data_IF_040527886625
#
_entry.id   IF_040527886625
#
_cell.length_a   1.000
_cell.length_b   1.000
_cell.length_c   1.000
_cell.angle_alpha   90.00
_cell.angle_beta   90.00
_cell.angle_gamma   90.00
#
_symmetry.space_group_name_H-M   'P 1'
#
loop_
_entity.id
_entity.type
_entity.pdbx_description
1 polymer ?
#
# COMPACT_ATOMS: atom_id res chain seq x y z
N UNK A 1 18.24 -7.98 -9.82
CA UNK A 1 19.52 -7.00 -9.41
C UNK A 1 20.10 -7.61 -7.96
N UNK A 2 21.47 -7.57 -8.00
CA UNK A 2 22.23 -8.06 -6.54
C UNK A 2 22.89 -6.82 -6.29
N UNK A 3 22.15 -5.60 -5.28
CA UNK A 3 22.57 -4.39 -4.94
C UNK A 3 23.75 -4.43 -3.95
N UNK A 4 23.59 -5.60 -3.34
CA UNK A 4 24.85 -5.89 -2.29
C UNK A 4 26.59 -5.37 -2.56
N UNK A 5 26.54 -6.37 -4.15
CA UNK A 5 27.85 -6.21 -4.16
C UNK A 5 28.34 -5.04 -5.41
N UNK A 6 27.58 -4.60 -5.95
CA UNK A 6 27.36 -3.28 -6.54
C UNK A 6 27.89 -1.96 -5.62
N UNK A 7 27.17 -2.28 -4.67
CA UNK A 7 26.53 -1.12 -3.64
C UNK A 7 28.11 -0.77 -3.11
N UNK A 8 28.67 -2.38 -2.32
CA UNK A 8 29.94 -2.05 -1.52
C UNK A 8 31.38 -1.84 -2.51
N UNK A 9 31.21 -2.30 -3.59
CA UNK A 9 32.52 -1.76 -4.61
C UNK A 9 32.09 -0.34 -5.12
N UNK A 10 31.12 0.63 -4.89
CA UNK A 10 31.04 1.76 -5.28
C UNK A 10 31.28 2.58 -4.22
N UNK A 11 31.28 1.80 -3.29
CA UNK A 11 31.22 2.50 -1.63
C UNK A 11 32.57 2.31 -1.43
N UNK A 12 33.83 1.50 -2.00
CA UNK A 12 34.89 1.10 -1.37
C UNK A 12 35.55 1.98 -2.56
N UNK A 13 35.05 2.36 -4.27
CA UNK A 13 35.82 3.18 -4.98
C UNK A 13 35.64 4.63 -4.62
N UNK A 14 34.59 5.10 -4.19
CA UNK A 14 34.58 6.37 -3.82
C UNK A 14 34.94 7.29 -2.41
N UNK A 15 34.90 5.81 -1.66
CA UNK A 15 35.89 5.96 -0.32
C UNK A 15 37.33 6.32 -0.57
N UNK A 16 38.14 4.96 -1.73
CA UNK A 16 39.64 5.07 -1.96
C UNK A 16 39.71 6.72 -3.05
N UNK A 17 38.68 7.55 -3.84
CA UNK A 17 39.02 8.49 -4.43
C UNK A 17 38.67 9.53 -3.25
N UNK A 18 38.11 9.80 -2.60
CA UNK A 18 38.51 10.84 -1.34
C UNK A 18 39.27 10.53 -0.46
N UNK A 19 40.12 9.29 -0.53
CA UNK A 19 41.33 9.43 0.12
C UNK A 19 42.24 9.77 -0.71
N UNK A 20 42.58 9.43 -2.09
CA UNK A 20 43.26 10.25 -2.86
C UNK A 20 43.34 11.38 -3.42
N UNK A 21 42.03 11.93 -3.70
CA UNK A 21 41.82 13.20 -3.58
C UNK A 21 42.43 14.28 -1.98
N UNK A 22 42.69 13.55 -1.11
CA UNK A 22 42.67 14.56 -0.53
C UNK A 22 41.55 15.07 0.32
N UNK A 23 40.48 14.76 0.01
CA UNK A 23 39.24 15.52 0.52
C UNK A 23 39.03 15.05 2.32
N UNK A 24 38.56 16.41 2.84
CA UNK A 24 38.25 16.24 3.97
C UNK A 24 38.89 15.86 4.88
N UNK A 25 38.82 15.36 6.12
CA UNK A 25 39.35 14.98 7.59
C UNK A 25 40.20 13.72 6.93
N UNK A 26 39.94 12.87 6.21
CA UNK A 26 40.38 11.40 5.99
C UNK A 26 42.20 10.88 6.35
N UNK A 27 42.48 12.14 6.01
CA UNK A 27 44.55 12.21 6.07
C UNK A 27 44.77 12.69 7.05
N UNK A 28 44.30 13.53 7.86
CA UNK A 28 44.60 14.45 8.82
C UNK A 28 44.35 13.51 10.13
N UNK A 29 43.33 12.70 10.05
CA UNK A 29 42.75 12.27 11.77
C UNK A 29 43.21 10.96 11.92
N UNK A 30 43.23 9.69 12.53
CA UNK A 30 43.38 8.50 13.08
C UNK A 30 42.53 7.23 12.16
N UNK A 31 43.02 6.08 12.29
CA UNK A 31 42.59 4.73 11.61
C UNK A 31 40.83 4.59 11.83
N UNK A 32 40.32 5.15 13.14
CA UNK A 32 39.39 4.58 13.99
C UNK A 32 38.10 5.72 12.52
N UNK A 33 38.88 7.15 12.13
CA UNK A 33 38.21 7.82 11.76
C UNK A 33 38.08 7.59 10.28
N UNK A 34 39.17 6.80 10.01
CA UNK A 34 39.16 6.37 8.31
C UNK A 34 38.09 5.38 8.62
N UNK A 35 37.73 4.45 9.46
CA UNK A 35 36.88 3.09 9.34
C UNK A 35 35.05 4.02 9.42
N UNK A 36 34.96 4.65 10.61
CA UNK A 36 33.51 5.98 10.89
C UNK A 36 33.58 6.21 9.28
N UNK A 37 34.10 6.72 8.12
CA UNK A 37 33.88 7.45 7.11
C UNK A 37 33.58 6.36 5.75
N UNK A 38 34.23 4.98 6.06
CA UNK A 38 33.96 4.05 5.24
C UNK A 38 32.27 3.56 5.65
N UNK A 39 32.07 3.54 6.82
CA UNK A 39 31.00 3.06 7.52
C UNK A 39 29.74 4.52 6.85
N UNK A 40 30.01 5.49 7.22
CA UNK A 40 29.46 6.93 7.16
C UNK A 40 28.91 6.83 5.70
N UNK A 41 29.72 6.38 4.79
CA UNK A 41 29.67 6.18 3.17
C UNK A 41 28.45 5.34 2.29
N UNK A 42 28.46 4.33 3.26
CA UNK A 42 27.62 2.93 3.67
C UNK A 42 26.08 3.56 3.65
N UNK A 43 26.06 4.26 4.45
CA UNK A 43 25.12 4.36 5.15
C UNK A 43 24.15 5.19 4.44
N UNK A 44 25.32 6.21 4.00
CA UNK A 44 24.47 7.82 3.12
C UNK A 44 23.81 7.25 1.83
N UNK A 45 24.30 5.98 1.39
CA UNK A 45 24.23 5.08 0.68
C UNK A 45 22.82 4.37 0.35
N UNK A 46 22.93 3.51 1.84
CA UNK A 46 20.86 3.10 2.48
C UNK A 46 19.94 4.49 2.09
N UNK A 47 20.50 5.14 2.76
CA UNK A 47 19.32 6.71 2.84
C UNK A 47 19.24 7.44 1.78
N UNK A 48 19.72 7.28 0.72
CA UNK A 48 19.68 7.75 -1.19
C UNK A 48 18.71 6.84 -1.33
N UNK A 49 18.79 5.91 -1.33
CA UNK A 49 18.31 4.71 -1.95
C UNK A 49 16.81 4.35 -1.41
N UNK A 50 16.64 4.56 0.49
CA UNK A 50 15.15 4.45 1.02
C UNK A 50 14.54 6.09 0.71
N UNK A 51 15.48 6.91 0.45
CA UNK A 51 14.17 8.34 -0.53
C UNK A 51 13.77 7.79 -1.60
N UNK A 52 15.04 7.42 -2.33
CA UNK A 52 14.02 7.08 -3.53
C UNK A 52 13.04 6.09 -3.42
N UNK A 53 13.31 4.85 -2.69
CA UNK A 53 12.05 4.09 -2.41
C UNK A 53 10.81 5.06 -2.05
N UNK A 54 10.82 6.10 -0.93
CA UNK A 54 10.03 6.79 -0.66
C UNK A 54 9.19 7.08 -1.55
N UNK A 55 10.03 8.07 -2.67
CA UNK A 55 9.25 9.37 -3.49
C UNK A 55 8.33 7.86 -4.35
N UNK A 56 8.67 6.90 -4.63
CA UNK A 56 8.15 6.25 -5.49
C UNK A 56 6.87 5.60 -4.92
N UNK A 57 6.95 5.06 -3.48
CA UNK A 57 5.64 4.65 -2.46
C UNK A 57 4.84 6.10 -2.87
N UNK A 58 5.05 6.94 -2.23
CA UNK A 58 4.36 8.60 -2.18
C UNK A 58 3.22 8.65 -3.46
N UNK A 59 4.55 8.87 -4.74
CA UNK A 59 3.88 9.18 -6.21
C UNK A 59 2.77 8.07 -6.43
N UNK A 60 2.92 6.60 -6.08
CA UNK A 60 2.31 5.79 -6.31
C UNK A 60 0.99 6.18 -5.58
N UNK A 61 0.71 6.35 -4.26
CA UNK A 61 -0.13 6.81 -3.66
C UNK A 61 -1.66 7.58 -4.28
N UNK A 62 -0.84 8.50 -4.69
CA UNK A 62 -1.69 9.22 -6.02
C UNK A 62 -2.26 9.05 -7.16
N UNK A 63 -1.99 7.56 -7.73
CA UNK A 63 -2.19 6.80 -8.45
C UNK A 63 -3.44 5.64 -8.12
N UNK A 64 -3.99 5.58 -7.09
CA UNK A 64 -4.32 4.75 -5.97
C UNK A 64 -5.68 4.23 -6.70
N UNK A 65 -6.36 5.50 -7.52
CA UNK A 65 -8.06 5.80 -7.81
C UNK A 65 -8.18 5.48 -9.14
N UNK A 66 -6.72 4.71 -10.10
CA UNK A 66 -6.49 5.16 -11.74
C UNK A 66 -6.26 3.42 -12.07
N UNK A 67 -5.38 2.98 -11.16
CA UNK A 67 -4.78 1.63 -11.39
C UNK A 67 -4.93 0.70 -10.46
N UNK A 68 -5.71 -0.21 -11.21
CA UNK A 68 -6.30 -1.57 -10.42
C UNK A 68 -5.64 -2.92 -10.01
N UNK A 69 -4.88 -4.14 -10.96
CA UNK A 69 -4.17 -4.84 -10.23
C UNK A 69 -2.78 -4.84 -10.32
N UNK A 70 -2.14 -3.98 -11.41
CA UNK A 70 -0.74 -3.29 -11.46
C UNK A 70 -0.52 -2.56 -10.07
N UNK A 71 -1.13 -1.93 -9.13
CA UNK A 71 -0.96 -1.23 -8.07
C UNK A 71 -0.75 -2.42 -6.80
N UNK A 72 -1.19 -3.38 -6.66
CA UNK A 72 -1.25 -4.66 -5.74
C UNK A 72 0.26 -5.09 -5.94
N UNK A 73 0.74 -5.08 -7.07
CA UNK A 73 1.90 -6.26 -7.82
C UNK A 73 2.90 -5.24 -7.60
N UNK A 74 2.15 -3.60 -7.36
CA UNK A 74 3.41 -2.95 -7.28
C UNK A 74 3.73 -2.85 -5.30
N UNK A 75 2.73 -2.80 -4.79
CA UNK A 75 2.84 -2.50 -3.77
C UNK A 75 3.72 -3.77 -2.61
N UNK A 76 3.38 -5.29 -3.30
CA UNK A 76 4.02 -6.39 -2.86
C UNK A 76 5.56 -6.19 -3.37
N UNK A 77 5.76 -6.16 -4.45
CA UNK A 77 7.01 -5.65 -4.66
C UNK A 77 8.07 -4.77 -3.58
N UNK A 78 7.35 -3.58 -3.56
CA UNK A 78 8.53 -2.26 -2.92
C UNK A 78 7.94 -2.80 -1.05
N UNK A 79 7.19 -3.54 -0.58
CA UNK A 79 6.93 -4.33 0.33
C UNK A 79 8.68 -5.21 0.68
N UNK A 80 8.84 -6.08 -0.62
CA UNK A 80 9.87 -6.75 -0.65
C UNK A 80 11.48 -6.15 -0.38
N UNK A 81 11.06 -5.05 -1.07
CA UNK A 81 12.23 -4.19 -1.41
C UNK A 81 12.51 -3.59 0.04
N UNK A 82 12.01 -3.00 0.58
CA UNK A 82 11.89 -2.75 1.73
C UNK A 82 12.01 -3.48 2.97
N UNK A 83 11.69 -4.29 2.95
CA UNK A 83 12.00 -5.68 4.00
C UNK A 83 13.49 -5.99 3.33
N UNK A 84 13.95 -6.21 2.15
CA UNK A 84 15.34 -6.45 2.17
C UNK A 84 16.38 -5.40 2.48
N UNK A 85 16.04 -3.67 2.33
CA UNK A 85 16.96 -2.31 2.85
C UNK A 85 16.69 -2.78 4.46
N UNK A 86 15.79 -3.60 4.97
CA UNK A 86 15.75 -3.35 6.37
C UNK A 86 16.81 -4.69 7.08
N UNK A 87 16.22 -5.34 6.75
CA UNK A 87 17.66 -6.72 7.05
C UNK A 87 18.94 -6.15 6.76
N UNK A 88 19.02 -5.55 6.20
CA UNK A 88 20.54 -4.99 5.86
C UNK A 88 20.99 -3.96 6.44
N UNK A 89 20.24 -2.89 6.86
CA UNK A 89 20.60 -1.64 7.64
C UNK A 89 20.73 -1.74 9.56
N UNK A 90 19.51 -3.37 9.59
CA UNK A 90 19.83 -3.31 11.25
C UNK A 90 20.64 -4.10 11.77
N UNK A 91 21.26 -4.90 11.03
CA UNK A 91 22.63 -4.86 11.50
C UNK A 91 23.78 -4.17 11.62
N UNK A 92 23.84 -3.32 11.02
CA UNK A 92 24.38 -1.74 10.71
C UNK A 92 24.20 -1.35 12.15
N UNK A 93 23.03 -0.55 12.86
CA UNK A 93 22.30 -0.02 13.50
C UNK A 93 23.03 -1.20 14.89
N UNK A 94 23.03 -2.12 15.02
CA UNK A 94 23.19 -3.10 16.02
C UNK A 94 25.46 -2.63 16.02
N UNK A 95 25.80 -2.96 15.00
CA UNK A 95 26.99 -2.47 14.71
C UNK A 95 27.42 -1.36 15.53
N UNK A 96 26.78 -0.28 15.35
CA UNK A 96 26.80 1.55 15.52
C UNK A 96 26.53 1.11 17.27
N UNK A 97 25.75 0.93 17.71
CA UNK A 97 25.23 0.84 19.07
C UNK A 97 26.55 -0.21 19.70
N UNK A 98 26.83 -1.00 19.32
CA UNK A 98 28.52 -1.40 19.59
C UNK A 98 29.38 -0.54 20.07
N UNK A 99 29.50 -0.05 18.95
CA UNK A 99 31.06 0.74 18.80
C UNK A 99 30.83 2.59 19.95
N UNK A 100 29.52 2.96 19.54
CA UNK A 100 29.33 3.76 20.34
C UNK A 100 29.56 3.65 22.35
N UNK A 101 29.15 2.06 22.21
CA UNK A 101 28.87 1.93 23.93
C UNK A 101 30.34 0.96 24.26
N UNK A 102 31.44 0.53 23.45
CA UNK A 102 32.45 0.02 23.74
C UNK A 102 33.22 1.34 23.95
N UNK A 103 33.62 0.72 25.29
CA UNK A 103 35.25 1.66 25.62
C UNK A 103 36.33 0.94 25.06
N UNK A 104 37.29 1.72 24.09
CA UNK A 104 38.16 1.13 23.48
C UNK A 104 39.09 2.31 23.44
N UNK A 105 40.70 2.11 24.35
CA UNK A 105 41.92 2.73 23.49
C UNK A 105 41.92 2.89 22.22
N UNK A 106 41.16 2.09 21.12
CA UNK A 106 41.42 1.99 19.89
C UNK A 106 40.89 3.04 18.79
N UNK A 107 39.63 4.39 19.62
CA UNK A 107 38.76 4.76 19.26
C UNK A 107 39.25 6.07 19.95
N UNK A 108 39.05 7.27 19.13
CA UNK A 108 39.87 8.34 20.05
C UNK A 108 38.19 9.25 20.42
N UNK A 109 38.47 9.75 21.24
CA UNK A 109 37.20 10.83 21.86
C UNK A 109 36.30 11.63 20.98
N UNK A 110 37.03 12.41 20.18
CA UNK A 110 36.80 13.15 18.78
C UNK A 110 36.14 12.13 17.66
N UNK A 111 36.11 10.44 17.46
CA UNK A 111 35.57 9.52 16.70
C UNK A 111 34.00 9.33 17.73
N UNK A 112 33.72 9.34 19.01
CA UNK A 112 32.76 8.59 19.48
C UNK A 112 31.67 9.80 19.12
N UNK A 113 32.12 10.84 18.82
CA UNK A 113 30.82 12.05 18.74
C UNK A 113 30.58 11.83 17.12
N UNK A 114 31.45 11.22 16.05
CA UNK A 114 30.96 10.84 14.93
C UNK A 114 30.48 9.61 14.52
N UNK A 115 30.43 8.96 15.56
CA UNK A 115 29.80 7.45 15.87
C UNK A 115 28.34 7.73 16.28
N UNK A 116 28.02 8.32 17.07
CA UNK A 116 26.99 8.60 17.56
C UNK A 116 25.82 9.24 16.81
N UNK A 117 26.53 10.27 16.09
CA UNK A 117 25.75 10.89 15.20
C UNK A 117 25.12 9.85 13.94
N UNK A 118 26.16 8.90 13.25
CA UNK A 118 25.95 8.12 12.40
C UNK A 118 25.04 6.92 13.40
N UNK A 119 25.04 6.60 14.65
CA UNK A 119 24.29 5.71 14.69
C UNK A 119 22.75 6.47 15.05
N UNK A 120 22.72 7.64 14.96
CA UNK A 120 21.31 8.34 14.72
C UNK A 120 20.71 8.46 13.26
N UNK A 121 21.24 8.33 12.64
CA UNK A 121 20.90 8.62 11.02
C UNK A 121 21.07 7.26 10.78
N UNK A 122 21.23 6.20 11.36
CA UNK A 122 20.84 4.82 11.31
C UNK A 122 19.58 4.60 11.77
N UNK A 123 19.34 4.91 13.15
CA UNK A 123 18.08 4.77 13.84
C UNK A 123 17.16 5.58 12.72
N UNK A 124 17.26 6.64 12.23
CA UNK A 124 16.00 7.72 11.48
C UNK A 124 15.94 6.64 10.13
N UNK A 125 16.93 6.43 9.41
CA UNK A 125 16.70 4.92 8.46
C UNK A 125 15.63 4.55 8.38
N UNK A 126 15.82 3.59 9.61
CA UNK A 126 15.09 2.24 10.06
C UNK A 126 13.93 2.43 10.25
N UNK A 127 13.38 4.34 11.08
CA UNK A 127 12.04 4.39 11.11
C UNK A 127 11.34 4.77 10.01
N UNK A 128 12.51 5.67 8.79
CA UNK A 128 11.85 5.55 7.98
C UNK A 128 11.02 4.88 7.08
N UNK A 129 12.15 3.67 6.92
CA UNK A 129 11.60 2.05 6.32
C UNK A 129 10.34 1.82 6.85
N UNK A 130 10.13 1.76 8.16
CA UNK A 130 8.99 1.42 8.94
C UNK A 130 7.72 2.31 8.80
N UNK A 131 7.68 3.74 8.35
CA UNK A 131 7.04 4.44 8.21
C UNK A 131 6.44 4.04 6.65
N UNK A 132 7.23 4.13 5.57
CA UNK A 132 7.07 3.45 4.08
C UNK A 132 6.13 2.17 4.19
N UNK A 133 6.55 1.22 4.88
CA UNK A 133 6.52 -0.17 5.29
C UNK A 133 4.80 0.34 5.28
N UNK A 134 4.78 1.28 6.24
CA UNK A 134 2.73 1.48 7.12
C UNK A 134 2.00 1.53 5.96
N UNK A 135 3.13 2.71 4.94
CA UNK A 135 1.99 3.19 4.18
C UNK A 135 1.47 2.64 2.78
N UNK A 136 2.73 1.71 2.81
CA UNK A 136 2.38 0.66 1.90
C UNK A 136 1.11 -0.15 2.32
N UNK A 137 0.74 -0.69 3.43
CA UNK A 137 0.23 -1.11 4.35
C UNK A 137 -1.33 -0.53 4.17
N UNK A 138 -1.72 0.81 4.41
CA UNK A 138 -2.29 1.47 4.41
C UNK A 138 -2.84 1.51 2.49
N UNK A 139 -2.07 1.50 1.96
CA UNK A 139 -2.59 1.46 0.53
C UNK A 139 -3.07 0.42 0.19
N UNK A 140 -2.87 -0.53 0.41
CA UNK A 140 -3.38 -2.08 -0.03
C UNK A 140 -5.01 -2.08 0.79
N UNK A 141 -4.89 -1.91 2.13
CA UNK A 141 -6.30 -1.46 3.27
C UNK A 141 -7.41 -0.43 2.23
N UNK A 142 -6.32 0.71 1.75
CA UNK A 142 -7.66 1.61 1.01
C UNK A 142 -8.09 1.19 -0.62
N UNK A 143 -6.76 0.41 -0.88
CA UNK A 143 -7.81 -0.49 -2.25
C UNK A 143 -8.45 -1.48 -2.00
N UNK A 144 -8.21 -2.70 -1.49
CA UNK A 144 -9.36 -3.50 -1.03
C UNK A 144 -10.66 -3.01 -0.50
N UNK A 145 -10.65 -1.81 0.55
CA UNK A 145 -11.85 -1.13 0.75
C UNK A 145 -12.56 -0.30 -0.28
N UNK A 146 -11.85 0.18 -1.53
CA UNK A 146 -12.15 0.39 -2.93
C UNK A 146 -13.21 -0.65 -4.09
N UNK A 147 -12.29 -1.82 -3.85
CA UNK A 147 -12.84 -3.26 -4.07
C UNK A 147 -14.54 -3.66 -3.88
N UNK A 148 -14.63 -3.42 -2.22
CA UNK A 148 -15.55 -4.21 -1.29
C UNK A 148 -16.48 -3.14 -1.65
N UNK A 149 -16.46 -1.92 -1.92
CA UNK A 149 -17.45 -0.64 -2.40
C UNK A 149 -18.02 -0.80 -3.83
N UNK A 150 -17.04 -1.12 -5.02
CA UNK A 150 -17.51 -1.56 -5.87
C UNK A 150 -18.36 -2.91 -5.80
N UNK A 151 -18.02 -3.56 -5.25
CA UNK A 151 -18.59 -5.15 -5.54
C UNK A 151 -20.36 -4.49 -5.14
N UNK A 152 -20.21 -4.07 -3.32
CA UNK A 152 -21.14 -3.80 -2.67
C UNK A 152 -22.53 -3.12 -3.99
N UNK A 153 -21.82 -2.21 -4.57
CA UNK A 153 -22.44 -1.26 -5.22
C UNK A 153 -23.21 -2.05 -6.28
N UNK A 154 -22.47 -3.24 -7.08
CA UNK A 154 -23.05 -3.94 -8.03
C UNK A 154 -23.90 -4.83 -7.11
N UNK A 155 -23.72 -5.25 -6.06
CA UNK A 155 -24.81 -5.86 -5.55
C UNK A 155 -25.96 -5.13 -5.27
N UNK A 156 -26.11 -4.10 -5.01
CA UNK A 156 -27.40 -3.40 -4.87
C UNK A 156 -27.56 -2.91 -6.00
N UNK A 157 -27.38 -2.47 -6.86
CA UNK A 157 -28.11 -3.05 -8.21
C UNK A 157 -28.73 -4.41 -8.87
N UNK A 158 -27.95 -5.03 -8.64
CA UNK A 158 -28.47 -6.91 -9.07
C UNK A 158 -29.43 -6.79 -8.15
N UNK A 159 -29.32 -6.60 -6.58
CA UNK A 159 -30.64 -6.87 -5.92
C UNK A 159 -31.84 -6.14 -5.88
N UNK A 160 -31.69 -4.52 -6.03
CA UNK A 160 -32.47 -3.78 -6.71
C UNK A 160 -33.52 -4.51 -7.94
N UNK A 161 -33.12 -4.72 -8.97
CA UNK A 161 -33.49 -5.55 -10.14
C UNK A 161 -34.10 -7.03 -9.55
N UNK A 162 -33.58 -7.88 -8.77
CA UNK A 162 -34.02 -9.10 -8.39
C UNK A 162 -35.18 -8.56 -7.75
N UNK A 163 -35.19 -8.15 -6.61
CA UNK A 163 -36.45 -7.52 -6.22
C UNK A 163 -37.50 -7.43 -7.18
N UNK A 164 -37.61 -6.05 -7.83
CA UNK A 164 -38.32 -5.85 -8.53
C UNK A 164 -39.01 -6.94 -9.47
N UNK A 165 -38.27 -7.43 -10.30
CA UNK A 165 -38.98 -8.57 -11.11
C UNK A 165 -39.05 -9.60 -10.63
N UNK A 166 -38.63 -10.50 -9.79
CA UNK A 166 -38.77 -11.64 -9.20
C UNK A 166 -40.81 -12.09 -8.71
N UNK A 167 -41.25 -11.13 -7.84
CA UNK A 167 -42.95 -10.60 -7.23
C UNK A 167 -43.72 -10.22 -8.89
N UNK A 168 -43.06 -9.84 -9.57
CA UNK A 168 -43.49 -9.30 -11.34
C UNK A 168 -43.55 -10.75 -12.23
N UNK A 169 -42.69 -11.25 -11.91
CA UNK A 169 -42.72 -12.49 -13.23
C UNK A 169 -43.28 -13.61 -11.92
N UNK A 170 -43.50 -14.00 -10.76
CA UNK A 170 -44.31 -14.85 -10.42
C UNK A 170 -45.79 -14.45 -10.42
N UNK A 171 -46.14 -13.62 -10.65
CA UNK A 171 -47.70 -12.68 -10.77
C UNK A 171 -47.65 -13.15 -12.34
N UNK A 172 -47.08 -12.81 -13.01
CA UNK A 172 -47.31 -12.71 -14.90
C UNK A 172 -47.14 -14.54 -15.16
N UNK A 173 -45.90 -15.49 -14.50
CA UNK A 173 -46.77 -16.75 -14.05
C UNK A 173 -47.24 -17.37 -13.30
N UNK A 174 -47.81 -17.31 -12.70
CA UNK A 174 -49.29 -17.55 -12.17
C UNK A 174 -50.17 -17.49 -13.56
N UNK A 175 -50.43 -16.18 -13.79
CA UNK A 175 -51.70 -16.01 -14.77
C UNK A 175 -50.98 -16.28 -15.92
N UNK A 176 -50.13 -16.83 -16.33
CA UNK A 176 -49.75 -17.07 -18.14
C UNK A 176 -49.98 -18.86 -18.05
N UNK A 177 -50.19 -19.50 -16.50
CA UNK A 177 -50.25 -20.76 -16.35
C UNK A 177 -51.84 -21.65 -17.32
N UNK A 178 -52.09 -22.29 -18.34
CA UNK A 178 -53.22 -23.11 -18.37
C UNK A 178 -53.78 -23.96 -18.49
N UNK A 179 -54.24 -23.67 -16.77
CA UNK A 179 -55.75 -23.88 -16.09
C UNK A 179 -57.25 -24.01 -17.36
N UNK A 180 -58.30 -24.15 -17.15
CA UNK A 180 -59.14 -24.17 -17.17
C UNK A 180 -60.15 -23.13 -17.09
N UNK A 181 -59.78 -22.65 -15.83
CA UNK A 181 -60.33 -22.05 -15.06
C UNK A 181 -59.09 -20.80 -13.88
N UNK A 182 -59.12 -19.53 -14.30
CA UNK A 182 -58.20 -19.09 -13.28
C UNK A 182 -59.37 -17.64 -13.05
N UNK A 183 -59.82 -17.98 -11.75
CA UNK A 183 -60.16 -16.31 -11.10
C UNK A 183 -59.78 -15.09 -11.53
N UNK A 184 -60.82 -14.51 -11.92
CA UNK A 184 -60.83 -12.91 -12.73
C UNK A 184 -60.54 -12.83 -14.25
N UNK A 185 -59.74 -14.34 -14.59
CA UNK A 185 -59.34 -14.30 -16.31
C UNK A 185 -60.92 -14.18 -17.05
N UNK A 186 -62.37 -14.21 -17.05
CA UNK A 186 -63.26 -13.72 -17.16
C UNK A 186 -63.70 -12.28 -17.22
N UNK A 187 -62.96 -11.46 -16.63
CA UNK A 187 -63.79 -9.83 -15.95
C UNK A 187 -62.97 -9.68 -17.38
N UNK A 188 -64.04 -8.42 -17.68
CA UNK A 188 -63.76 -7.86 -19.01
C UNK A 188 -62.15 -6.74 -18.53
N UNK A 189 -62.27 -6.18 -17.84
CA UNK A 189 -61.16 -5.46 -17.03
C UNK A 189 -60.11 -5.69 -16.41
N UNK A 190 -60.38 -7.44 -16.37
CA UNK A 190 -59.22 -8.09 -15.44
C UNK A 190 -57.68 -7.95 -15.83
N UNK A 191 -57.37 -7.31 -17.47
CA UNK A 191 -56.19 -7.10 -17.65
C UNK A 191 -55.44 -6.10 -17.48
N UNK A 192 -56.36 -4.37 -17.34
CA UNK A 192 -55.52 -3.57 -16.99
C UNK A 192 -55.89 -3.53 -15.01
N UNK A 193 -56.39 -3.95 -14.52
CA UNK A 193 -56.40 -3.85 -13.23
C UNK A 193 -54.93 -4.94 -12.76
N UNK A 194 -54.73 -5.71 -13.83
CA UNK A 194 -53.08 -6.90 -13.53
C UNK A 194 -51.97 -5.63 -13.67
N UNK A 195 -52.17 -4.94 -14.80
CA UNK A 195 -51.32 -3.99 -14.91
C UNK A 195 -51.03 -3.08 -13.91
N UNK A 196 -52.55 -2.72 -13.55
CA UNK A 196 -52.31 -1.24 -12.39
C UNK A 196 -51.57 -1.76 -10.83
N UNK A 197 -51.62 -3.33 -10.68
CA UNK A 197 -51.42 -4.17 -9.63
C UNK A 197 -49.66 -4.17 -9.96
N UNK A 198 -49.46 -4.43 -10.87
CA UNK A 198 -47.60 -4.69 -11.04
C UNK A 198 -46.83 -3.58 -11.24
N UNK A 199 -47.45 -2.02 -11.64
CA UNK A 199 -47.31 -0.79 -11.25
C UNK A 199 -46.82 -0.61 -9.98
N UNK A 200 -48.16 -0.47 -9.22
CA UNK A 200 -48.38 -0.47 -7.80
C UNK A 200 -47.09 -0.75 -7.48
N UNK A 201 -46.84 -2.17 -6.96
CA UNK A 201 -45.70 -3.02 -6.85
C UNK A 201 -44.39 -2.24 -7.12
N UNK A 202 -43.90 -2.08 -8.21
CA UNK A 202 -42.58 -1.16 -8.94
C UNK A 202 -42.50 0.34 -8.26
N UNK A 203 -43.90 1.00 -8.22
CA UNK A 203 -43.80 2.36 -7.34
C UNK A 203 -43.48 1.75 -5.67
N UNK A 204 -43.85 1.29 -5.14
CA UNK A 204 -43.89 0.48 -4.19
C UNK A 204 -42.32 0.37 -3.65
N UNK A 205 -41.99 -0.58 -4.23
CA UNK A 205 -40.50 -0.88 -4.42
C UNK A 205 -39.32 0.17 -4.58
N UNK A 206 -39.70 0.75 -5.55
CA UNK A 206 -38.43 2.29 -6.17
C UNK A 206 -38.42 3.42 -4.59
N UNK A 207 -40.36 3.09 -3.98
CA UNK A 207 -40.05 4.14 -2.93
C UNK A 207 -39.05 3.81 -1.56
N UNK A 208 -39.36 2.31 -1.23
CA UNK A 208 -38.77 1.72 -0.27
C UNK A 208 -37.62 1.28 -0.48
N UNK A 209 -37.02 1.52 -1.75
CA UNK A 209 -35.24 1.74 -1.94
C UNK A 209 -34.65 2.87 -1.74
N UNK A 210 -35.79 3.83 -2.15
CA UNK A 210 -35.72 5.49 -2.25
C UNK A 210 -35.14 5.73 -0.94
N UNK A 211 -35.89 4.85 0.25
CA UNK A 211 -36.26 5.76 1.82
C UNK A 211 -35.08 5.21 1.59
N UNK A 212 -34.47 3.43 1.69
CA UNK A 212 -33.13 3.22 2.70
C UNK A 212 -32.10 3.78 1.74
N UNK A 213 -32.25 4.97 0.99
CA UNK A 213 -30.88 5.26 0.61
C UNK A 213 -29.91 4.53 -0.04
N UNK A 214 -30.76 3.54 -1.01
CA UNK A 214 -29.97 2.63 -1.86
C UNK A 214 -29.91 3.59 -3.22
N UNK A 215 -30.35 4.57 -3.44
CA UNK A 215 -30.07 5.17 -4.64
C UNK A 215 -29.13 6.59 -3.90
#
# INVERSE_FOLDING_TARGET
IMPSLVGSEMCIRDSSKRIYAGQGKIRSLSSDYLCYAMIDTLVDNYILNIEKLGNVIEEQEKLLLTSGKELVENIYHYKTELSYVRNNVRPVKELMTRFVTCDSDLINDHTYNYLRDLEGLVTQALEAIEIYYTMLSDQQNSYNATISNNVNDIMKVLTIFSAIFIPLTFIVGVYGMNFDYIPFLRYRYAYFILWGIMIAIVILMLFFFKRKRWF
#
